data_IF_986135200872
#
_entry.id   IF_986135200872
#
_cell.length_a   1.000
_cell.length_b   1.000
_cell.length_c   1.000
_cell.angle_alpha   90.00
_cell.angle_beta   90.00
_cell.angle_gamma   90.00
#
_symmetry.space_group_name_H-M   'P 1'
#
loop_
_entity.id
_entity.type
_entity.pdbx_description
1 polymer ?
#
# COMPACT_ATOMS: atom_id res chain seq x y z
N UNK A 1 39.06 -34.32 7.63
CA UNK A 1 37.34 -34.75 7.78
C UNK A 1 36.30 -33.49 7.05
N UNK A 2 36.22 -34.13 5.73
CA UNK A 2 35.32 -32.86 4.96
C UNK A 2 33.95 -33.49 5.08
N UNK A 3 33.24 -32.25 5.73
CA UNK A 3 31.81 -32.51 6.12
C UNK A 3 31.37 -31.60 4.60
N UNK A 4 30.80 -32.58 3.85
CA UNK A 4 30.08 -32.60 1.99
C UNK A 4 28.73 -31.86 2.42
N UNK A 5 28.61 -30.71 2.33
CA UNK A 5 27.16 -30.13 2.55
C UNK A 5 26.25 -30.47 1.19
N UNK A 6 25.19 -31.56 1.55
CA UNK A 6 24.89 -31.81 0.28
C UNK A 6 23.50 -30.73 0.01
N UNK A 7 23.70 -29.55 -0.89
CA UNK A 7 23.07 -28.72 -1.37
C UNK A 7 22.18 -29.98 -2.74
N UNK A 8 20.54 -29.79 -1.76
CA UNK A 8 19.49 -30.71 -2.77
C UNK A 8 18.98 -29.40 -3.19
N UNK A 9 19.04 -29.35 -4.79
CA UNK A 9 18.72 -28.12 -5.66
C UNK A 9 17.74 -28.88 -6.02
N UNK A 10 16.42 -28.61 -5.22
CA UNK A 10 15.13 -29.03 -6.05
C UNK A 10 15.16 -28.45 -7.14
N UNK A 11 14.98 -28.87 -8.10
CA UNK A 11 14.54 -28.84 -9.61
C UNK A 11 13.18 -28.96 -9.62
N UNK A 12 12.73 -27.57 -9.39
CA UNK A 12 11.27 -27.33 -9.37
C UNK A 12 11.40 -27.33 -10.89
N UNK A 13 10.14 -28.22 -11.51
CA UNK A 13 9.66 -27.83 -12.83
C UNK A 13 8.34 -27.42 -12.72
N UNK A 14 9.02 -25.88 -13.30
CA UNK A 14 7.63 -25.04 -13.54
C UNK A 14 6.96 -25.19 -14.52
N UNK A 15 5.64 -25.66 -14.25
CA UNK A 15 5.17 -25.98 -15.16
C UNK A 15 4.48 -25.00 -16.41
N UNK A 16 5.09 -24.94 -17.98
CA UNK A 16 5.16 -23.55 -18.82
C UNK A 16 3.58 -22.92 -18.63
N UNK A 17 3.54 -22.14 -17.95
CA UNK A 17 2.15 -20.98 -18.31
C UNK A 17 2.22 -21.06 -19.84
N UNK A 18 0.66 -21.37 -19.36
CA UNK A 18 -0.05 -21.33 -20.72
C UNK A 18 -0.42 -20.06 -21.55
N UNK A 19 -0.19 -20.27 -22.87
CA UNK A 19 -0.26 -18.58 -23.55
C UNK A 19 -1.68 -18.28 -24.23
N UNK A 20 -2.35 -17.42 -24.28
CA UNK A 20 -3.45 -17.28 -25.06
C UNK A 20 -4.06 -18.37 -26.36
N UNK A 21 -2.36 -18.45 -27.23
CA UNK A 21 -2.46 -19.22 -28.34
C UNK A 21 -2.69 -20.80 -28.33
N UNK A 22 -2.30 -21.06 -26.63
CA UNK A 22 -2.86 -22.63 -26.27
C UNK A 22 -4.30 -22.63 -25.57
N UNK A 23 -5.09 -22.18 -25.65
CA UNK A 23 -6.70 -22.20 -25.33
C UNK A 23 -7.49 -22.49 -26.31
N UNK A 24 -8.54 -23.33 -26.21
CA UNK A 24 -9.21 -23.53 -27.77
C UNK A 24 -10.07 -22.60 -27.96
N UNK A 25 -10.39 -22.18 -29.24
CA UNK A 25 -11.22 -21.05 -29.31
C UNK A 25 -12.29 -21.83 -29.73
N UNK A 26 -13.98 -21.20 -29.96
CA UNK A 26 -14.97 -21.05 -29.77
C UNK A 26 -15.25 -22.48 -31.08
N UNK A 27 -14.67 -22.12 -32.09
CA UNK A 27 -14.56 -22.90 -33.42
C UNK A 27 -13.73 -24.13 -33.34
N UNK A 28 -12.84 -24.10 -32.76
CA UNK A 28 -12.22 -25.74 -32.33
C UNK A 28 -12.81 -26.69 -31.61
N UNK A 29 -13.88 -25.96 -30.65
CA UNK A 29 -15.13 -26.61 -29.85
C UNK A 29 -15.76 -27.02 -30.70
N UNK A 30 -16.59 -26.19 -31.68
CA UNK A 30 -17.53 -26.43 -32.38
C UNK A 30 -17.12 -27.57 -33.52
N UNK A 31 -15.76 -27.18 -33.98
CA UNK A 31 -15.42 -28.17 -35.11
C UNK A 31 -15.01 -29.58 -34.01
N UNK A 32 -14.84 -29.79 -33.12
CA UNK A 32 -13.97 -31.09 -32.62
C UNK A 32 -15.45 -31.67 -32.32
N UNK A 33 -16.78 -31.36 -31.78
CA UNK A 33 -18.22 -31.68 -31.28
C UNK A 33 -18.82 -32.71 -32.60
N UNK A 34 -18.23 -32.67 -33.82
CA UNK A 34 -18.65 -33.59 -34.63
C UNK A 34 -17.64 -35.07 -34.92
N UNK A 35 -16.73 -35.09 -33.90
CA UNK A 35 -15.48 -36.36 -33.81
C UNK A 35 -15.73 -36.93 -32.51
N UNK A 36 -15.75 -38.22 -32.33
CA UNK A 36 -15.88 -38.35 -30.99
C UNK A 36 -14.74 -38.58 -29.98
N UNK A 37 -13.26 -38.66 -31.09
CA UNK A 37 -12.13 -38.80 -30.45
C UNK A 37 -11.84 -37.37 -30.44
N UNK A 38 -12.06 -36.47 -31.38
CA UNK A 38 -11.24 -34.88 -31.24
C UNK A 38 -12.19 -34.58 -30.12
N UNK A 39 -13.66 -34.70 -29.38
CA UNK A 39 -14.24 -34.56 -28.31
C UNK A 39 -13.69 -34.80 -27.02
N UNK A 40 -13.30 -36.37 -27.05
CA UNK A 40 -12.62 -36.92 -25.77
C UNK A 40 -11.11 -35.91 -25.79
N UNK A 41 -10.11 -35.93 -26.89
CA UNK A 41 -9.15 -34.92 -26.78
C UNK A 41 -9.40 -33.50 -26.22
N UNK A 42 -10.43 -33.14 -26.80
CA UNK A 42 -10.68 -30.98 -26.47
C UNK A 42 -10.89 -31.14 -24.85
N UNK A 43 -11.80 -32.13 -24.63
CA UNK A 43 -12.44 -32.36 -23.20
C UNK A 43 -11.04 -32.50 -22.17
N UNK A 44 -10.42 -33.43 -22.49
CA UNK A 44 -8.73 -33.70 -21.59
C UNK A 44 -8.07 -32.42 -21.76
N UNK A 45 -8.00 -31.74 -22.52
CA UNK A 45 -6.87 -30.52 -23.01
C UNK A 45 -7.49 -29.98 -21.61
N UNK A 46 -8.92 -29.04 -22.11
CA UNK A 46 -9.56 -28.08 -21.30
C UNK A 46 -9.66 -28.11 -19.74
N UNK A 47 -9.57 -29.69 -19.11
CA UNK A 47 -9.57 -30.45 -18.15
C UNK A 47 -8.31 -30.18 -17.65
N UNK A 48 -7.29 -29.85 -18.56
CA UNK A 48 -5.69 -29.82 -17.61
C UNK A 48 -5.71 -28.33 -17.85
N UNK A 49 -5.65 -27.22 -18.70
CA UNK A 49 -5.68 -26.31 -18.46
C UNK A 49 -6.40 -25.24 -17.21
N UNK A 50 -7.63 -25.75 -16.96
CA UNK A 50 -8.21 -25.60 -15.70
C UNK A 50 -7.18 -26.00 -14.27
N UNK A 51 -6.61 -27.10 -14.51
CA UNK A 51 -5.55 -27.65 -13.08
C UNK A 51 -4.37 -26.86 -13.30
N UNK A 52 -3.96 -26.74 -14.73
CA UNK A 52 -2.62 -25.46 -14.59
C UNK A 52 -2.87 -23.91 -14.26
N UNK A 53 -4.34 -23.31 -14.65
CA UNK A 53 -4.62 -22.40 -13.83
C UNK A 53 -4.60 -21.41 -12.57
N UNK A 54 -5.06 -23.30 -12.27
CA UNK A 54 -5.19 -23.35 -10.51
C UNK A 54 -3.87 -23.47 -9.79
N UNK A 55 -3.26 -24.14 -10.15
CA UNK A 55 -1.89 -24.12 -9.98
C UNK A 55 -0.91 -23.32 -9.87
N UNK A 56 -1.09 -22.24 -10.88
CA UNK A 56 -0.71 -21.08 -11.40
C UNK A 56 -1.04 -19.92 -10.37
N UNK A 57 -2.29 -19.63 -10.20
CA UNK A 57 -2.76 -18.67 -9.01
C UNK A 57 -2.39 -19.32 -7.50
N UNK A 58 -2.29 -20.91 -7.16
CA UNK A 58 -1.33 -21.20 -5.89
C UNK A 58 0.45 -20.66 -5.85
N UNK A 59 0.71 -20.68 -7.16
CA UNK A 59 2.55 -20.96 -7.39
C UNK A 59 2.41 -18.97 -7.13
N UNK A 60 1.65 -18.16 -7.10
CA UNK A 60 1.61 -16.55 -7.19
C UNK A 60 1.43 -16.20 -6.22
N UNK A 61 0.39 -16.64 -5.37
CA UNK A 61 0.10 -16.43 -4.07
C UNK A 61 1.26 -16.68 -2.96
N UNK A 62 1.69 -17.76 -2.91
CA UNK A 62 3.12 -18.43 -2.67
C UNK A 62 4.31 -17.36 -2.42
N UNK A 63 4.40 -17.01 -3.42
CA UNK A 63 5.49 -15.86 -4.31
C UNK A 63 5.63 -14.90 -3.88
N UNK A 64 4.47 -14.37 -3.84
CA UNK A 64 3.55 -12.80 -2.62
C UNK A 64 4.22 -13.32 -0.84
N UNK A 65 3.53 -14.23 -0.70
CA UNK A 65 3.54 -14.25 0.53
C UNK A 65 5.27 -14.67 1.15
N UNK A 66 5.71 -14.87 0.42
CA UNK A 66 7.47 -15.02 0.54
C UNK A 66 8.14 -14.13 0.77
N UNK A 67 7.42 -13.18 -0.70
CA UNK A 67 8.31 -12.10 -0.74
C UNK A 67 7.99 -10.72 0.18
N UNK A 68 6.23 -10.88 0.95
CA UNK A 68 5.91 -10.15 2.19
C UNK A 68 6.27 -10.08 3.38
N UNK A 69 6.66 -11.18 3.47
CA UNK A 69 7.25 -11.41 4.40
C UNK A 69 8.78 -11.32 5.18
N UNK A 70 9.58 -11.48 3.59
CA UNK A 70 11.21 -10.88 3.30
C UNK A 70 10.90 -9.28 3.69
N UNK A 71 10.39 -8.71 2.89
CA UNK A 71 9.99 -7.24 2.99
C UNK A 71 9.96 -6.66 4.66
N UNK A 72 8.27 -7.58 5.34
CA UNK A 72 8.42 -7.30 6.63
C UNK A 72 9.30 -7.52 7.95
N UNK A 73 10.67 -8.63 7.41
CA UNK A 73 11.33 -8.89 8.08
C UNK A 73 12.49 -7.45 8.39
N UNK A 74 13.04 -7.33 6.81
CA UNK A 74 13.95 -6.11 6.85
C UNK A 74 13.48 -4.74 6.80
N UNK A 75 12.30 -4.30 7.09
CA UNK A 75 11.19 -3.45 7.75
C UNK A 75 11.74 -3.12 9.40
N UNK A 76 11.48 -4.79 9.72
CA UNK A 76 11.69 -4.70 11.49
C UNK A 76 12.93 -4.99 11.79
N UNK A 77 13.78 -5.09 10.81
CA UNK A 77 15.47 -4.83 11.47
C UNK A 77 15.74 -3.22 10.89
N UNK A 78 14.98 -2.87 10.03
CA UNK A 78 15.81 -1.03 9.87
C UNK A 78 15.33 -0.40 11.01
N UNK A 79 13.73 -0.73 11.32
CA UNK A 79 12.95 0.13 12.14
C UNK A 79 13.71 -0.36 14.07
N UNK A 80 14.61 -1.11 13.92
CA UNK A 80 15.29 -1.86 15.34
C UNK A 80 16.71 -0.94 15.74
N UNK A 81 17.01 -1.21 13.95
CA UNK A 81 18.84 -0.81 14.12
C UNK A 81 18.50 1.12 14.30
N UNK A 82 17.01 1.45 13.04
CA UNK A 82 16.63 3.04 13.30
C UNK A 82 16.60 3.68 14.75
N UNK A 83 15.54 3.07 15.77
CA UNK A 83 15.84 2.72 17.13
C UNK A 83 16.85 3.12 17.78
N UNK A 84 17.70 2.29 17.38
CA UNK A 84 19.54 1.87 17.93
C UNK A 84 20.32 3.06 17.85
N UNK A 85 20.39 3.61 16.76
CA UNK A 85 21.20 4.50 16.13
C UNK A 85 20.86 5.72 17.15
N UNK A 86 19.39 5.93 16.56
CA UNK A 86 18.77 7.58 17.45
C UNK A 86 19.18 7.10 18.80
N UNK A 87 19.19 6.32 19.50
CA UNK A 87 19.46 6.03 21.42
C UNK A 87 21.22 6.25 21.06
N UNK A 88 22.21 6.05 20.29
CA UNK A 88 23.47 6.43 20.50
C UNK A 88 23.48 8.02 19.93
N UNK A 89 23.48 8.35 19.36
CA UNK A 89 22.99 9.77 18.55
C UNK A 89 22.59 10.41 20.14
N UNK A 90 21.60 9.88 20.71
CA UNK A 90 21.09 11.05 21.98
C UNK A 90 22.04 11.33 23.32
N UNK A 91 22.78 9.57 23.18
CA UNK A 91 24.00 9.46 24.11
C UNK A 91 25.29 10.22 23.78
N UNK A 92 25.56 10.57 22.67
CA UNK A 92 26.46 11.64 22.42
C UNK A 92 26.41 13.01 22.54
N UNK A 93 25.67 13.14 22.12
CA UNK A 93 24.99 14.65 22.71
C UNK A 93 25.12 14.96 23.92
N UNK A 94 24.08 13.70 24.69
CA UNK A 94 24.13 14.00 26.21
C UNK A 94 25.84 14.60 26.63
N UNK A 95 26.53 13.21 25.68
CA UNK A 95 28.03 13.83 26.97
C UNK A 95 28.69 14.62 26.44
N UNK A 96 28.39 15.27 25.39
CA UNK A 96 29.00 16.02 24.73
C UNK A 96 28.23 17.40 25.35
N UNK A 97 27.19 17.80 25.59
CA UNK A 97 26.36 18.52 26.63
C UNK A 97 27.41 19.02 27.70
N UNK A 98 27.29 17.56 28.55
CA UNK A 98 28.02 17.28 29.83
C UNK A 98 29.30 17.61 29.71
N UNK A 99 30.41 17.32 28.50
CA UNK A 99 31.63 17.86 28.64
C UNK A 99 31.67 19.57 28.88
N UNK A 100 30.67 20.35 27.86
CA UNK A 100 31.17 21.80 27.17
C UNK A 100 30.22 22.25 28.51
N UNK A 101 29.67 22.06 29.78
CA UNK A 101 28.91 22.45 30.75
C UNK A 101 30.37 21.74 31.79
N UNK A 102 30.90 20.59 31.84
CA UNK A 102 32.43 20.89 32.89
C UNK A 102 32.93 21.89 32.34
N UNK A 103 33.97 22.03 31.23
CA UNK A 103 35.12 23.19 29.95
C UNK A 103 34.45 24.47 30.46
N UNK A 104 32.98 24.88 30.24
CA UNK A 104 32.59 25.90 30.51
C UNK A 104 32.87 26.52 32.06
N UNK A 105 32.56 25.52 33.06
CA UNK A 105 32.51 25.68 34.58
C UNK A 105 34.16 25.69 34.72
N UNK A 106 34.90 24.91 34.37
CA UNK A 106 36.28 25.00 34.21
C UNK A 106 36.91 26.17 34.06
N UNK A 107 36.44 27.17 33.16
CA UNK A 107 36.54 28.14 32.28
C UNK A 107 36.47 28.96 33.28
N UNK A 108 35.21 29.34 33.70
CA UNK A 108 35.09 30.49 34.73
C UNK A 108 35.47 30.22 36.34
N UNK A 109 36.51 28.60 36.81
CA UNK A 109 37.22 28.76 37.76
C UNK A 109 38.35 29.52 37.52
N UNK A 110 38.95 29.12 36.22
CA UNK A 110 40.17 29.85 36.33
C UNK A 110 40.05 31.32 36.19
N UNK A 111 39.15 31.63 35.32
CA UNK A 111 39.19 33.55 35.34
C UNK A 111 39.06 33.74 36.79
N UNK A 112 38.17 33.19 37.53
CA UNK A 112 38.06 33.18 38.86
C UNK A 112 39.62 33.41 39.71
N UNK A 113 39.97 32.04 39.60
CA UNK A 113 41.85 32.31 40.25
C UNK A 113 42.58 33.21 39.13
N UNK A 114 42.55 33.66 38.11
CA UNK A 114 43.20 34.93 37.50
C UNK A 114 42.69 36.24 38.23
N UNK A 115 41.36 36.36 38.68
CA UNK A 115 40.69 37.56 39.53
C UNK A 115 41.01 37.64 40.71
N UNK A 116 41.54 36.95 41.79
CA UNK A 116 41.95 36.67 42.95
C UNK A 116 43.68 36.56 43.04
N UNK A 117 44.24 36.01 42.14
CA UNK A 117 45.56 36.16 41.79
C UNK A 117 46.46 37.18 40.86
N UNK A 118 45.41 38.07 40.84
CA UNK A 118 45.98 39.23 39.83
C UNK A 118 46.59 40.63 40.70
N UNK A 119 46.65 39.95 41.62
CA UNK A 119 47.68 40.75 42.93
C UNK A 119 48.25 39.77 43.13
N UNK A 120 50.02 39.66 43.29
CA UNK A 120 50.87 38.32 43.70
C UNK A 120 50.75 38.43 44.96
N UNK A 121 49.87 37.14 45.35
CA UNK A 121 49.83 36.64 46.65
C UNK A 121 51.18 37.10 48.02
N UNK A 122 52.16 37.13 46.99
CA UNK A 122 53.59 36.86 47.43
C UNK A 122 53.99 38.78 47.93
N UNK A 123 53.46 39.70 46.92
CA UNK A 123 53.44 41.11 47.04
C UNK A 123 52.35 40.95 48.29
N UNK A 124 51.15 40.50 48.52
CA UNK A 124 50.39 41.04 49.34
C UNK A 124 50.97 39.62 51.06
N UNK A 125 51.36 38.82 50.64
CA UNK A 125 52.31 38.32 51.91
C UNK A 125 53.37 39.18 52.47
N UNK A 126 54.61 40.52 51.99
CA UNK A 126 54.94 40.54 52.30
C UNK A 126 54.62 41.80 53.53
N UNK A 127 53.23 42.43 53.03
CA UNK A 127 52.86 43.20 53.76
C UNK A 127 51.77 43.12 54.92
N UNK A 128 51.46 41.50 54.95
CA UNK A 128 50.87 40.90 56.43
C UNK A 128 51.71 39.93 57.22
N UNK A 129 52.20 40.74 57.90
CA UNK A 129 54.04 39.95 58.84
C UNK A 129 53.40 39.37 60.07
N UNK A 130 51.85 39.24 60.41
CA UNK A 130 51.47 38.39 61.77
C UNK A 130 50.33 37.65 61.62
N UNK A 131 50.15 36.93 60.35
CA UNK A 131 49.00 35.83 59.86
C UNK A 131 49.27 34.89 59.59
N UNK A 132 50.17 34.04 60.09
CA UNK A 132 50.53 32.34 59.22
C UNK A 132 48.97 31.51 59.49
N UNK A 133 47.71 31.79 60.13
CA UNK A 133 46.52 31.12 59.77
C UNK A 133 45.98 31.26 58.58
N UNK A 134 45.90 32.85 58.09
CA UNK A 134 45.64 33.76 56.68
C UNK A 134 46.24 32.89 55.58
N UNK A 135 48.06 32.39 55.95
CA UNK A 135 48.51 31.83 54.36
C UNK A 135 48.16 30.39 54.23
N UNK A 136 48.06 29.47 55.79
CA UNK A 136 47.46 28.32 55.62
C UNK A 136 46.19 27.88 54.81
N UNK A 137 44.96 28.90 55.33
CA UNK A 137 43.91 29.21 54.69
C UNK A 137 43.71 29.44 53.31
N UNK A 138 44.98 30.68 52.93
CA UNK A 138 44.99 30.65 51.43
C UNK A 138 45.25 29.44 50.92
N UNK A 139 46.51 29.09 51.08
CA UNK A 139 46.78 27.96 50.64
C UNK A 139 45.84 26.88 50.22
N UNK A 140 45.36 27.02 51.62
CA UNK A 140 44.06 25.57 51.47
C UNK A 140 42.90 25.42 50.53
N UNK A 141 42.46 26.88 50.15
CA UNK A 141 41.85 27.58 49.57
C UNK A 141 42.53 27.54 47.66
N UNK A 142 43.39 27.70 47.19
CA UNK A 142 43.92 27.46 46.20
C UNK A 142 44.40 26.10 45.71
N UNK A 143 44.58 25.06 46.93
CA UNK A 143 44.62 23.91 46.37
C UNK A 143 43.40 23.15 45.97
N UNK A 144 41.94 23.55 46.84
CA UNK A 144 40.90 22.92 46.53
C UNK A 144 40.13 23.84 45.58
N UNK A 145 40.77 24.64 45.15
CA UNK A 145 40.21 24.96 44.10
C UNK A 145 41.05 24.63 42.45
N UNK A 146 42.10 24.47 42.59
CA UNK A 146 42.88 23.56 41.71
C UNK A 146 43.00 22.16 41.29
N UNK A 147 42.14 21.61 42.54
CA UNK A 147 41.79 20.13 42.51
C UNK A 147 40.46 19.93 41.90
N UNK A 148 39.34 20.76 42.36
CA UNK A 148 38.09 20.72 41.53
C UNK A 148 38.31 21.78 40.10
N UNK A 149 39.04 22.74 39.68
CA UNK A 149 39.27 22.95 38.11
C UNK A 149 39.92 21.48 37.35
N UNK A 150 40.55 20.74 37.99
CA UNK A 150 41.23 19.52 37.70
C UNK A 150 40.68 18.50 36.96
N UNK A 151 39.91 18.19 38.36
CA UNK A 151 38.22 17.13 38.05
C UNK A 151 37.43 17.65 36.90
N UNK A 152 37.08 18.87 36.99
CA UNK A 152 36.26 19.46 36.06
C UNK A 152 36.82 19.36 34.51
N UNK A 153 38.08 19.50 34.26
CA UNK A 153 38.83 19.20 33.25
C UNK A 153 38.89 17.75 33.11
N UNK A 154 39.12 16.66 33.54
CA UNK A 154 39.12 15.36 33.36
C UNK A 154 37.83 14.65 32.89
N UNK A 155 37.00 15.04 33.93
CA UNK A 155 35.45 14.88 33.49
C UNK A 155 34.86 15.08 32.20
N UNK A 156 35.49 16.55 31.45
CA UNK A 156 35.35 17.15 30.28
C UNK A 156 35.69 16.15 29.30
N UNK A 157 37.21 15.80 29.51
CA UNK A 157 37.89 15.18 28.55
C UNK A 157 37.24 13.70 28.50
N UNK A 158 36.95 13.35 29.63
CA UNK A 158 36.02 11.68 29.65
C UNK A 158 35.22 12.00 28.84
N UNK A 159 34.22 12.45 29.12
CA UNK A 159 32.79 13.08 28.47
C UNK A 159 32.89 12.94 26.87
N UNK A 160 34.28 14.26 26.63
CA UNK A 160 34.30 14.41 24.97
C UNK A 160 34.50 12.85 24.29
N UNK A 161 35.70 11.94 25.16
CA UNK A 161 35.90 10.69 24.31
C UNK A 161 34.54 9.93 24.05
N UNK A 162 33.66 10.05 25.53
CA UNK A 162 32.45 8.98 25.18
C UNK A 162 31.70 9.74 24.39
N UNK A 163 31.13 10.59 23.84
CA UNK A 163 30.35 11.39 22.98
C UNK A 163 31.11 11.55 21.60
N UNK A 164 32.72 11.12 21.04
CA UNK A 164 33.60 11.03 20.04
C UNK A 164 32.77 9.06 19.83
N UNK A 165 33.63 8.24 20.85
CA UNK A 165 33.18 6.94 20.43
C UNK A 165 31.99 6.83 19.96
N UNK A 166 30.65 7.05 20.79
CA UNK A 166 29.23 6.96 20.88
C UNK A 166 28.74 7.59 19.73
N UNK A 167 29.67 8.55 18.83
CA UNK A 167 29.26 9.34 17.60
C UNK A 167 30.23 8.06 16.69
N UNK A 168 30.92 8.06 16.56
CA UNK A 168 31.72 6.76 15.54
C UNK A 168 31.18 5.52 15.61
N UNK A 169 30.24 4.95 16.95
CA UNK A 169 29.58 3.76 16.67
C UNK A 169 28.08 4.29 15.76
N UNK A 170 27.57 5.38 15.98
CA UNK A 170 26.23 5.68 15.51
C UNK A 170 26.52 5.85 14.25
N UNK A 171 27.71 6.19 13.39
CA UNK A 171 28.63 6.75 12.24
C UNK A 171 28.26 5.04 11.43
N UNK A 172 28.57 4.28 12.00
CA UNK A 172 28.80 2.31 11.95
C UNK A 172 27.41 2.02 11.82
N UNK A 173 26.60 2.47 12.64
CA UNK A 173 25.27 1.83 12.28
C UNK A 173 24.49 2.76 11.11
N UNK A 174 24.32 4.32 10.87
CA UNK A 174 24.19 4.50 9.73
C UNK A 174 24.18 3.39 8.82
N UNK A 175 25.48 3.61 8.07
CA UNK A 175 25.75 2.91 7.15
C UNK A 175 25.26 1.49 6.78
N UNK A 176 25.09 0.78 7.86
CA UNK A 176 24.23 -0.93 8.08
C UNK A 176 22.74 -0.06 7.67
N UNK A 177 22.45 1.07 8.31
CA UNK A 177 20.80 1.56 8.35
C UNK A 177 20.45 1.65 6.87
N UNK A 178 21.36 2.66 6.06
CA UNK A 178 21.81 3.04 4.33
C UNK A 178 21.27 1.43 3.59
N UNK A 179 21.91 0.13 4.45
CA UNK A 179 21.84 -0.85 3.80
C UNK A 179 20.56 -1.57 3.66
N UNK A 180 20.15 -1.24 4.97
CA UNK A 180 18.88 -2.20 5.48
C UNK A 180 18.27 -1.47 4.41
N UNK A 181 18.04 -0.38 4.48
CA UNK A 181 16.98 0.86 4.09
C UNK A 181 16.88 0.40 2.58
N UNK A 182 17.98 0.36 2.15
CA UNK A 182 18.36 -0.21 0.30
C UNK A 182 17.25 -1.36 -0.09
N UNK A 183 17.85 -2.39 0.98
CA UNK A 183 17.35 -4.19 1.00
C UNK A 183 15.60 -4.30 1.09
N UNK A 184 15.23 -3.12 2.46
CA UNK A 184 13.69 -3.29 2.34
C UNK A 184 12.95 -2.40 1.23
N UNK A 185 13.36 -1.52 0.68
CA UNK A 185 13.25 -0.76 -0.82
C UNK A 185 12.70 -2.07 -1.63
N UNK A 186 13.98 -2.61 -1.98
CA UNK A 186 14.02 -3.83 -2.86
C UNK A 186 12.82 -4.83 -2.79
N UNK A 187 13.29 -5.25 -1.12
CA UNK A 187 11.85 -5.99 -0.94
C UNK A 187 10.61 -5.61 -1.20
N UNK A 188 10.74 -4.44 -0.84
CA UNK A 188 9.03 -3.79 -0.77
C UNK A 188 8.87 -3.85 -2.53
N UNK A 189 9.68 -3.44 -3.50
CA UNK A 189 9.10 -3.48 -4.72
C UNK A 189 9.29 -5.34 -5.39
N UNK A 190 9.98 -6.20 -4.86
CA UNK A 190 9.62 -7.06 -5.27
C UNK A 190 8.24 -7.58 -4.73
N UNK A 191 8.04 -7.68 -3.60
CA UNK A 191 6.43 -7.87 -2.86
C UNK A 191 5.18 -7.38 -3.88
N UNK A 192 4.95 -6.40 -4.07
CA UNK A 192 4.46 -4.90 -4.82
C UNK A 192 4.21 -6.16 -6.42
N UNK A 193 5.97 -6.73 -7.43
CA UNK A 193 5.46 -7.23 -8.06
C UNK A 193 4.93 -8.35 -8.10
N UNK A 194 5.23 -9.07 -7.10
CA UNK A 194 4.31 -10.53 -6.71
C UNK A 194 3.01 -10.52 -6.52
N UNK A 195 2.41 -9.36 -5.65
CA UNK A 195 1.55 -8.72 -5.56
C UNK A 195 0.34 -8.62 -7.21
N UNK A 196 1.08 -7.92 -7.78
CA UNK A 196 0.47 -7.75 -9.17
C UNK A 196 0.20 -9.13 -9.91
N UNK A 197 1.33 -9.64 -10.03
CA UNK A 197 1.15 -10.84 -10.62
C UNK A 197 0.01 -12.02 -9.66
N UNK A 198 0.14 -12.06 -8.59
CA UNK A 198 -1.01 -12.97 -7.97
C UNK A 198 -2.54 -12.39 -8.59
N UNK A 199 -2.20 -10.85 -8.28
CA UNK A 199 -3.72 -10.62 -9.17
C UNK A 199 -3.84 -10.86 -10.17
N UNK A 200 -3.14 -10.81 -11.36
CA UNK A 200 -3.07 -10.94 -12.68
C UNK A 200 -3.63 -12.51 -13.09
N UNK A 201 -2.80 -13.10 -12.01
CA UNK A 201 -3.11 -14.66 -12.40
C UNK A 201 -4.72 -15.50 -12.07
N UNK A 202 -5.20 -14.40 -10.51
CA UNK A 202 -6.40 -14.75 -10.60
C UNK A 202 -7.58 -14.10 -11.45
N UNK A 203 -6.92 -13.15 -11.86
CA UNK A 203 -8.14 -12.43 -13.09
C UNK A 203 -7.85 -13.29 -14.22
N UNK A 204 -7.17 -13.96 -14.70
CA UNK A 204 -6.72 -14.32 -15.87
C UNK A 204 -7.56 -15.88 -15.63
N UNK A 205 -7.12 -16.65 -14.32
CA UNK A 205 -7.83 -18.16 -13.80
C UNK A 205 -9.38 -18.03 -14.04
N UNK A 206 -9.96 -16.48 -13.45
CA UNK A 206 -11.36 -16.23 -13.85
C UNK A 206 -12.11 -15.92 -15.02
N UNK A 207 -11.78 -15.44 -15.82
CA UNK A 207 -11.69 -15.17 -16.81
C UNK A 207 -11.84 -16.69 -18.38
N UNK A 208 -10.55 -17.14 -17.80
CA UNK A 208 -10.53 -17.98 -18.70
C UNK A 208 -11.48 -19.66 -18.04
N UNK A 209 -11.66 -19.60 -16.64
CA UNK A 209 -12.09 -20.59 -16.14
C UNK A 209 -14.05 -20.83 -16.68
N UNK A 210 -14.27 -19.13 -16.79
CA UNK A 210 -15.66 -19.31 -17.12
C UNK A 210 -16.05 -19.93 -18.62
N UNK A 211 -15.35 -19.60 -19.27
CA UNK A 211 -14.61 -19.85 -20.93
C UNK A 211 -14.66 -21.74 -21.06
N UNK A 212 -13.73 -21.95 -20.68
CA UNK A 212 -13.79 -23.10 -20.26
C UNK A 212 -14.15 -24.24 -20.03
N UNK A 213 -14.87 -23.88 -18.79
CA UNK A 213 -16.07 -24.63 -17.95
C UNK A 213 -17.23 -24.46 -19.00
N UNK A 214 -17.72 -23.75 -19.84
CA UNK A 214 -18.54 -23.69 -20.78
C UNK A 214 -18.47 -24.38 -22.28
N UNK A 215 -17.06 -24.42 -22.26
CA UNK A 215 -16.71 -25.35 -23.72
C UNK A 215 -16.88 -26.87 -23.07
N UNK A 216 -16.60 -26.81 -22.56
CA UNK A 216 -16.43 -28.38 -21.45
C UNK A 216 -18.11 -28.88 -21.58
N UNK A 217 -19.19 -28.12 -20.86
CA UNK A 217 -20.28 -28.42 -21.15
C UNK A 217 -21.22 -28.61 -22.31
N UNK A 218 -20.59 -27.62 -23.21
CA UNK A 218 -20.47 -28.10 -24.60
C UNK A 218 -20.23 -29.58 -25.25
N UNK A 219 -19.27 -29.58 -24.75
CA UNK A 219 -18.74 -31.16 -25.31
C UNK A 219 -19.19 -32.03 -25.12
N UNK A 220 -19.47 -32.34 -23.33
CA UNK A 220 -20.15 -33.39 -22.72
C UNK A 220 -21.45 -33.30 -23.01
N UNK A 221 -22.48 -32.47 -23.12
CA UNK A 221 -24.02 -32.55 -23.28
C UNK A 221 -23.96 -32.66 -25.05
N UNK A 222 -23.39 -33.10 -25.66
CA UNK A 222 -23.39 -32.77 -27.48
C UNK A 222 -24.62 -32.82 -27.54
N UNK A 223 -24.35 -31.06 -27.37
CA UNK A 223 -25.78 -30.21 -27.25
C UNK A 223 -25.10 -29.02 -28.56
N UNK A 224 -26.00 -29.08 -29.98
CA UNK A 224 -25.26 -27.98 -30.85
C UNK A 224 -25.47 -26.55 -30.04
N UNK A 225 -24.67 -26.06 -29.12
CA UNK A 225 -24.89 -25.12 -28.34
C UNK A 225 -24.39 -23.54 -29.56
N UNK A 226 -24.69 -23.40 -29.22
CA UNK A 226 -24.07 -21.51 -30.07
C UNK A 226 -23.00 -20.80 -29.20
N UNK A 227 -21.91 -19.96 -29.69
CA UNK A 227 -21.26 -19.25 -28.62
C UNK A 227 -22.44 -18.35 -28.36
N UNK A 228 -23.40 -17.66 -29.32
CA UNK A 228 -25.00 -16.77 -29.11
C UNK A 228 -25.82 -17.32 -27.31
N UNK A 229 -25.82 -18.65 -27.42
CA UNK A 229 -26.18 -19.08 -26.48
C UNK A 229 -25.34 -19.14 -25.02
N UNK A 230 -24.13 -19.49 -25.11
CA UNK A 230 -23.56 -19.37 -24.46
C UNK A 230 -23.76 -17.94 -23.72
N UNK A 231 -23.28 -16.65 -24.27
CA UNK A 231 -23.58 -15.24 -23.96
C UNK A 231 -24.50 -15.19 -23.26
N UNK A 232 -26.45 -15.76 -23.97
CA UNK A 232 -27.43 -15.42 -23.49
C UNK A 232 -27.65 -16.08 -21.92
N UNK A 233 -26.89 -17.16 -21.98
CA UNK A 233 -26.83 -18.09 -20.83
C UNK A 233 -25.82 -17.26 -19.45
N UNK A 234 -24.86 -16.95 -19.93
CA UNK A 234 -23.76 -15.78 -19.04
C UNK A 234 -25.02 -14.57 -18.74
N UNK A 235 -25.04 -13.84 -19.58
CA UNK A 235 -26.47 -12.86 -18.87
C UNK A 235 -27.52 -13.65 -18.06
N UNK A 236 -28.34 -14.52 -18.53
CA UNK A 236 -29.04 -15.29 -17.84
C UNK A 236 -28.62 -15.68 -16.38
N UNK A 237 -27.53 -15.73 -16.09
CA UNK A 237 -26.76 -16.45 -14.64
C UNK A 237 -26.33 -14.97 -14.08
N UNK A 238 -26.23 -13.74 -14.50
CA UNK A 238 -25.94 -12.95 -13.97
C UNK A 238 -27.33 -12.13 -13.76
N UNK A 239 -27.67 -11.95 -14.49
CA UNK A 239 -29.51 -11.59 -14.05
C UNK A 239 -30.30 -12.40 -12.58
N UNK A 240 -29.97 -13.83 -12.43
CA UNK A 240 -30.36 -14.96 -11.71
C UNK A 240 -29.39 -15.08 -10.60
N UNK A 241 -28.30 -14.50 -10.42
CA UNK A 241 -27.87 -14.12 -9.96
C UNK A 241 -28.09 -12.36 -9.10
N UNK A 242 -28.16 -11.29 -9.48
CA UNK A 242 -28.53 -10.38 -9.82
C UNK A 242 -30.11 -9.96 -8.70
N UNK A 243 -31.15 -10.97 -9.46
CA UNK A 243 -32.34 -11.48 -8.56
C UNK A 243 -32.11 -11.73 -6.73
N UNK A 244 -30.72 -12.34 -7.05
CA UNK A 244 -31.15 -13.09 -5.44
C UNK A 244 -30.17 -11.98 -4.22
N UNK A 245 -29.99 -10.85 -4.82
CA UNK A 245 -29.70 -10.12 -3.85
C UNK A 245 -30.69 -8.67 -3.30
N UNK A 246 -32.27 -9.10 -3.64
CA UNK A 246 -32.93 -8.12 -3.17
C UNK A 246 -33.29 -6.76 -3.23
N UNK A 247 -32.25 -6.23 -4.38
CA UNK A 247 -32.10 -5.07 -4.79
C UNK A 247 -32.85 -4.69 -6.25
N UNK A 248 -34.17 -4.43 -6.10
CA UNK A 248 -34.85 -4.40 -7.34
C UNK A 248 -33.96 -3.24 -8.72
N UNK A 249 -33.18 -3.75 -9.59
CA UNK A 249 -32.36 -3.19 -10.37
C UNK A 249 -33.19 -2.68 -11.94
N UNK A 250 -34.51 -2.90 -11.82
CA UNK A 250 -34.97 -3.03 -12.89
C UNK A 250 -36.18 -2.12 -13.08
N UNK A 251 -35.87 -0.96 -11.87
CA UNK A 251 -35.99 0.48 -12.32
C UNK A 251 -35.31 1.29 -13.16
N UNK A 252 -35.12 1.00 -14.00
CA UNK A 252 -35.09 1.81 -15.35
C UNK A 252 -36.27 2.63 -15.17
N UNK A 253 -35.69 4.42 -15.67
CA UNK A 253 -36.43 5.00 -15.77
C UNK A 253 -36.78 4.95 -17.30
N UNK A 254 -37.72 5.92 -17.81
CA UNK A 254 -38.10 5.82 -19.35
C UNK A 254 -37.19 7.07 -19.93
N UNK A 255 -36.07 7.62 -19.06
CA UNK A 255 -35.29 8.18 -19.63
C UNK A 255 -33.93 6.78 -19.73
N UNK A 256 -34.10 6.26 -19.58
CA UNK A 256 -32.45 5.06 -19.50
C UNK A 256 -32.02 5.04 -18.71
N UNK A 257 -32.21 5.75 -17.34
CA UNK A 257 -31.44 5.84 -16.04
C UNK A 257 -31.18 4.90 -14.87
N UNK A 258 -30.64 3.98 -14.20
CA UNK A 258 -31.10 3.63 -12.82
C UNK A 258 -30.47 4.07 -11.67
N UNK A 259 -30.45 3.47 -10.67
CA UNK A 259 -29.35 3.90 -9.78
C UNK A 259 -28.22 2.89 -9.82
N UNK A 260 -27.28 3.05 -9.42
CA UNK A 260 -25.65 2.40 -9.47
C UNK A 260 -25.17 1.67 -8.96
N UNK A 261 -25.63 1.32 -7.11
CA UNK A 261 -25.39 0.91 -6.07
C UNK A 261 -26.67 1.17 -5.05
N UNK A 262 -26.54 0.04 -4.31
CA UNK A 262 -27.41 0.15 -3.18
C UNK A 262 -27.37 0.74 -1.88
N UNK A 263 -27.54 1.09 -0.76
CA UNK A 263 -26.77 1.46 0.16
C UNK A 263 -28.03 3.29 0.61
N UNK A 264 -27.61 3.82 1.28
CA UNK A 264 -27.64 4.97 2.16
C UNK A 264 -26.95 5.71 1.85
N UNK A 265 -27.25 6.96 1.85
CA UNK A 265 -26.53 7.96 1.28
C UNK A 265 -25.64 8.48 1.95
N UNK A 266 -24.33 8.46 2.69
CA UNK A 266 -23.31 8.62 3.90
C UNK A 266 -22.49 10.35 3.22
N UNK A 267 -22.16 10.70 2.21
CA UNK A 267 -22.03 11.89 1.96
C UNK A 267 -22.84 12.39 0.74
N UNK A 268 -23.34 13.60 0.28
CA UNK A 268 -23.72 14.46 -0.47
C UNK A 268 -22.63 15.23 -1.44
N UNK A 269 -23.47 15.58 -2.38
CA UNK A 269 -22.58 16.53 -3.44
C UNK A 269 -22.05 18.03 -3.07
N UNK A 270 -21.29 18.64 -2.86
CA UNK A 270 -20.85 19.67 -2.52
C UNK A 270 -20.45 19.69 -1.15
N UNK A 271 -20.42 18.70 -0.08
CA UNK A 271 -20.41 18.65 1.17
C UNK A 271 -18.41 19.22 1.99
N UNK A 272 -18.61 19.62 2.29
CA UNK A 272 -17.25 20.20 2.64
C UNK A 272 -17.32 19.26 4.14
N UNK A 273 -15.67 18.83 4.22
CA UNK A 273 -15.65 18.11 5.56
C UNK A 273 -14.90 19.21 6.50
N UNK A 274 -14.28 18.69 7.66
CA UNK A 274 -13.98 19.73 8.23
C UNK A 274 -12.54 20.70 8.06
N UNK A 275 -11.68 19.86 6.87
CA UNK A 275 -10.77 20.25 6.32
C UNK A 275 -10.38 20.91 5.26
N UNK A 276 -11.77 21.14 4.84
CA UNK A 276 -12.38 22.41 3.76
C UNK A 276 -12.14 21.57 2.26
N UNK A 277 -12.46 20.19 2.43
CA UNK A 277 -12.38 19.51 1.24
C UNK A 277 -13.64 19.35 1.12
N UNK A 278 -13.90 19.56 -0.88
CA UNK A 278 -14.82 19.35 -1.85
C UNK A 278 -15.22 18.26 -1.95
N UNK A 279 -16.38 17.31 -1.42
CA UNK A 279 -17.12 16.23 -2.24
C UNK A 279 -17.47 16.40 -3.73
N UNK A 280 -16.99 15.63 -4.56
CA UNK A 280 -17.55 15.52 -6.05
C UNK A 280 -18.19 14.91 -6.67
N UNK A 281 -18.85 13.80 -5.46
CA UNK A 281 -20.27 12.84 -6.16
C UNK A 281 -20.95 13.00 -4.88
N UNK A 282 -21.61 11.58 -4.70
CA UNK A 282 -22.30 10.87 -3.99
C UNK A 282 -21.76 9.71 -3.32
N UNK A 283 -21.82 10.13 -2.02
CA UNK A 283 -21.44 8.21 -1.53
C UNK A 283 -22.44 7.49 -1.21
N UNK A 284 -22.78 6.39 -1.66
CA UNK A 284 -23.64 5.36 -1.26
C UNK A 284 -22.69 4.52 -0.72
N UNK A 285 -23.40 4.42 0.73
CA UNK A 285 -22.81 3.49 1.63
C UNK A 285 -23.28 2.02 2.02
N UNK A 286 -22.55 0.94 1.77
CA UNK A 286 -23.06 -0.75 1.61
C UNK A 286 -22.12 -1.31 1.96
N UNK A 287 -22.49 -2.83 2.38
CA UNK A 287 -21.38 -3.72 2.73
C UNK A 287 -19.82 -3.70 1.41
N UNK A 288 -18.91 -4.22 1.73
CA UNK A 288 -17.91 -4.28 0.46
C UNK A 288 -18.76 -5.82 -0.55
N UNK A 289 -18.26 -5.39 -1.80
CA UNK A 289 -18.43 -6.35 -2.60
C UNK A 289 -20.15 -6.42 -2.84
N UNK A 290 -20.86 -5.80 -2.55
CA UNK A 290 -22.38 -5.40 -3.03
C UNK A 290 -21.63 -4.50 -4.33
N UNK A 291 -23.12 -4.92 -5.33
CA UNK A 291 -22.49 -4.91 -6.91
C UNK A 291 -23.17 -3.14 -7.28
N UNK A 292 -22.08 -3.46 -8.08
CA UNK A 292 -22.71 -1.29 -9.25
C UNK A 292 -23.09 -1.87 -9.96
N UNK A 293 -24.01 -1.40 -10.89
CA UNK A 293 -24.43 -1.52 -12.21
C UNK A 293 -23.94 -0.32 -12.75
N UNK A 294 -24.07 -0.09 -13.70
CA UNK A 294 -24.33 1.01 -15.10
C UNK A 294 -25.50 1.94 -15.09
N UNK A 295 -25.17 3.13 -14.72
CA UNK A 295 -26.54 4.19 -14.20
C UNK A 295 -27.13 4.51 -15.94
N UNK A 296 -26.36 4.22 -16.79
CA UNK A 296 -27.01 3.95 -18.15
C UNK A 296 -26.26 3.42 -19.10
N UNK A 297 -26.51 3.05 -20.30
CA UNK A 297 -25.58 2.61 -21.64
C UNK A 297 -24.70 3.62 -21.63
N UNK A 298 -23.62 3.06 -22.28
CA UNK A 298 -22.74 3.36 -22.74
C UNK A 298 -21.60 2.74 -23.06
N UNK A 299 -20.23 3.67 -23.21
CA UNK A 299 -18.62 3.12 -23.33
C UNK A 299 -18.20 3.55 -22.54
N UNK A 300 -17.28 2.40 -22.07
CA UNK A 300 -16.26 2.70 -20.53
C UNK A 300 -15.04 3.47 -21.33
N UNK A 301 -14.63 4.45 -20.87
CA UNK A 301 -13.92 5.05 -21.15
C UNK A 301 -12.41 4.86 -20.18
N UNK A 302 -12.59 4.07 -19.01
CA UNK A 302 -11.61 4.09 -18.06
C UNK A 302 -12.25 2.94 -17.27
N UNK A 303 -11.14 1.54 -16.82
CA UNK A 303 -11.28 1.00 -16.15
C UNK A 303 -9.98 0.24 -15.34
N UNK A 304 -9.86 0.95 -14.25
CA UNK A 304 -8.00 0.56 -13.36
C UNK A 304 -8.16 1.71 -12.24
N UNK A 305 -6.35 1.17 -11.93
CA UNK A 305 -6.44 2.11 -10.58
C UNK A 305 -5.69 3.90 -10.95
N UNK A 306 -6.40 4.64 -10.18
CA UNK A 306 -7.00 6.11 -10.09
C UNK A 306 -5.89 6.39 -9.20
N UNK A 307 -5.21 7.04 -8.82
CA UNK A 307 -4.44 8.03 -8.03
C UNK A 307 -4.86 9.22 -7.54
N UNK A 308 -5.70 9.86 -8.05
CA UNK A 308 -6.14 10.90 -7.56
C UNK A 308 -7.16 10.95 -6.75
N UNK A 309 -7.77 9.90 -5.42
CA UNK A 309 -8.28 9.53 -4.75
C UNK A 309 -9.26 8.52 -4.88
N UNK A 310 -9.56 8.34 -6.24
CA UNK A 310 -10.85 7.49 -6.75
C UNK A 310 -10.65 6.00 -6.00
N UNK A 311 -8.74 5.56 -6.09
CA UNK A 311 -8.83 3.93 -5.79
C UNK A 311 -9.15 3.30 -7.41
N UNK A 312 -9.46 2.13 -7.37
CA UNK A 312 -10.34 1.58 -8.67
C UNK A 312 -11.23 2.32 -9.04
N UNK A 313 -11.26 3.02 -10.28
CA UNK A 313 -12.48 3.57 -10.52
C UNK A 313 -12.72 3.09 -12.45
N UNK A 314 -14.46 3.00 -12.39
CA UNK A 314 -14.72 2.59 -13.54
C UNK A 314 -15.36 4.21 -14.43
N UNK A 315 -15.01 4.56 -15.29
CA UNK A 315 -15.29 5.45 -16.61
C UNK A 315 -16.70 5.42 -17.29
N UNK A 316 -17.76 5.98 -17.38
CA UNK A 316 -18.55 5.61 -18.71
C UNK A 316 -18.93 6.74 -19.52
N UNK A 317 -18.41 6.62 -20.31
CA UNK A 317 -19.15 7.84 -21.21
C UNK A 317 -20.36 7.56 -21.75
N UNK A 318 -21.47 8.51 -21.99
CA UNK A 318 -23.18 8.38 -22.61
C UNK A 318 -23.09 8.84 -23.28
N UNK A 319 -21.73 9.77 -23.81
CA UNK A 319 -22.55 10.58 -25.36
C UNK A 319 -22.47 11.84 -24.74
N UNK A 320 -22.73 12.94 -25.79
CA UNK A 320 -22.98 14.53 -25.52
C UNK A 320 -22.57 15.16 -24.57
N UNK A 321 -21.06 14.57 -24.19
CA UNK A 321 -20.19 15.12 -22.58
C UNK A 321 -20.81 14.64 -21.78
N UNK A 322 -21.58 13.40 -21.55
CA UNK A 322 -22.14 12.89 -20.22
C UNK A 322 -21.32 11.69 -19.98
N UNK A 323 -21.13 11.74 -18.36
CA UNK A 323 -20.02 10.73 -17.76
C UNK A 323 -20.53 10.55 -16.38
N UNK A 324 -20.26 9.27 -16.31
CA UNK A 324 -20.73 8.86 -14.92
C UNK A 324 -19.00 8.01 -14.33
N UNK A 325 -18.73 8.38 -13.09
CA UNK A 325 -17.66 7.66 -12.10
C UNK A 325 -18.25 6.52 -11.19
N UNK A 326 -17.58 6.09 -11.01
CA UNK A 326 -17.79 4.81 -9.97
C UNK A 326 -16.34 4.26 -9.39
N UNK A 327 -16.27 5.12 -8.27
CA UNK A 327 -14.79 5.03 -7.44
C UNK A 327 -14.98 4.05 -6.29
N UNK A 328 -13.42 3.57 -5.42
CA UNK A 328 -13.58 2.84 -4.32
C UNK A 328 -13.59 1.62 -4.38
N UNK A 329 -13.92 0.65 -6.01
CA UNK A 329 -13.73 -0.29 -6.17
C UNK A 329 -13.01 -1.36 -5.78
N UNK A 330 -12.90 -2.66 -5.10
CA UNK A 330 -11.75 -3.70 -5.01
C UNK A 330 -11.22 -4.31 -5.92
N UNK A 331 -9.72 -4.44 -5.68
CA UNK A 331 -9.05 -4.84 -6.23
C UNK A 331 -9.55 -6.02 -6.94
N UNK A 332 -9.80 -6.51 -8.09
CA UNK A 332 -10.36 -7.39 -9.01
C UNK A 332 -11.95 -7.00 -9.08
N UNK A 333 -12.12 -6.38 -8.72
CA UNK A 333 -13.74 -5.80 -8.58
C UNK A 333 -13.82 -4.93 -9.21
N UNK A 334 -14.11 -4.76 -10.04
CA UNK A 334 -13.99 -4.00 -11.54
C UNK A 334 -14.22 -5.34 -13.04
N UNK A 335 -15.66 -5.74 -13.40
CA UNK A 335 -15.78 -6.53 -14.10
C UNK A 335 -16.47 -5.93 -15.68
N UNK A 336 -15.40 -4.48 -15.91
CA UNK A 336 -15.71 -4.42 -17.29
C UNK A 336 -14.04 -3.80 -17.34
N UNK A 337 -13.99 -3.37 -18.79
CA UNK A 337 -12.62 -3.08 -19.40
C UNK A 337 -12.69 -1.94 -20.26
N UNK A 338 -11.82 -0.78 -20.35
CA UNK A 338 -11.69 0.26 -21.39
C UNK A 338 -12.12 -0.26 -22.58
N UNK A 339 -13.26 0.78 -23.62
CA UNK A 339 -13.72 0.40 -24.76
C UNK A 339 -15.39 -0.72 -24.66
N UNK A 340 -15.19 -1.66 -23.43
CA UNK A 340 -16.69 -2.28 -23.51
C UNK A 340 -17.55 -1.39 -23.68
N UNK A 341 -18.65 -1.72 -24.31
CA UNK A 341 -20.22 -0.64 -24.19
C UNK A 341 -20.91 -1.71 -23.83
N UNK A 342 -21.18 -0.94 -22.33
CA UNK A 342 -22.43 -1.61 -21.66
C UNK A 342 -23.87 -0.71 -21.64
N UNK A 343 -24.98 -1.86 -20.89
CA UNK A 343 -26.09 -1.64 -21.09
C UNK A 343 -26.60 -0.82 -19.54
N UNK A 344 -27.76 0.06 -19.60
CA UNK A 344 -28.13 0.36 -18.21
C UNK A 344 -28.84 -0.42 -17.30
N UNK A 345 -28.16 -0.49 -16.26
CA UNK A 345 -28.66 -1.94 -15.30
C UNK A 345 -27.35 -2.62 -15.43
N UNK A 346 -26.82 -2.99 -16.13
CA UNK A 346 -25.11 -4.27 -16.03
C UNK A 346 -24.61 -3.99 -15.38
N UNK A 347 -24.47 -5.26 -14.22
CA UNK A 347 -23.31 -5.29 -13.66
C UNK A 347 -21.58 -5.10 -14.06
N UNK A 348 -21.56 -3.59 -13.50
CA UNK A 348 -19.87 -3.08 -14.00
C UNK A 348 -18.87 -3.51 -13.10
N UNK A 349 -19.08 -3.70 -11.37
CA UNK A 349 -18.01 -4.13 -10.77
C UNK A 349 -18.93 -4.14 -9.14
N UNK A 350 -17.93 -3.83 -8.21
CA UNK A 350 -18.17 -4.33 -6.67
C UNK A 350 -18.03 -2.67 -5.86
N UNK A 351 -18.71 -2.78 -5.00
CA UNK A 351 -18.57 -1.57 -3.47
C UNK A 351 -17.26 -1.98 -3.28
N UNK A 352 -16.25 -1.35 -2.62
CA UNK A 352 -15.15 -1.56 -2.19
C UNK A 352 -14.64 -0.22 -0.98
N UNK A 353 -13.44 0.00 -0.67
CA UNK A 353 -12.99 0.88 0.09
C UNK A 353 -11.49 1.27 -0.30
N UNK A 354 -10.85 1.28 -1.83
CA UNK A 354 -10.14 1.67 -2.17
C UNK A 354 -9.66 3.20 -2.42
N UNK A 355 -8.40 3.91 -1.94
CA UNK A 355 -8.33 5.25 -2.59
C UNK A 355 -8.56 6.08 -1.56
N UNK A 356 -8.77 6.89 -1.53
CA UNK A 356 -9.22 7.62 -0.47
C UNK A 356 -10.58 7.67 0.58
N UNK A 357 -10.76 6.59 1.05
CA UNK A 357 -12.29 5.70 1.44
C UNK A 357 -11.53 5.53 2.88
N UNK A 358 -12.59 5.71 3.55
CA UNK A 358 -12.75 5.98 5.18
C UNK A 358 -13.74 4.50 5.08
N UNK A 359 -14.03 4.06 4.68
CA UNK A 359 -15.14 2.90 4.77
C UNK A 359 -15.99 2.16 3.83
N UNK A 360 -16.92 0.91 3.46
CA UNK A 360 -17.10 0.26 2.23
C UNK A 360 -18.73 1.50 1.59
N UNK A 361 -18.13 2.11 0.46
CA UNK A 361 -19.09 2.87 -0.35
C UNK A 361 -18.58 2.76 -2.08
N UNK A 362 -19.96 3.15 -2.84
CA UNK A 362 -19.51 3.32 -4.14
C UNK A 362 -19.59 5.18 -4.10
N UNK A 363 -18.30 5.82 -4.15
CA UNK A 363 -18.45 7.11 -4.42
C UNK A 363 -18.67 7.37 -6.23
N UNK A 364 -19.79 7.89 -6.25
CA UNK A 364 -20.64 8.28 -7.75
C UNK A 364 -20.55 9.62 -7.92
N UNK A 365 -20.21 9.71 -9.20
CA UNK A 365 -20.17 11.33 -9.95
C UNK A 365 -20.74 11.30 -11.23
N UNK A 366 -21.44 12.21 -11.45
CA UNK A 366 -21.90 12.50 -12.80
C UNK A 366 -20.89 13.96 -13.22
N UNK A 367 -20.77 13.59 -14.57
CA UNK A 367 -20.33 15.19 -14.78
C UNK A 367 -20.48 15.38 -16.55
N UNK A 368 -20.92 16.58 -16.60
CA UNK A 368 -21.17 17.52 -18.40
C UNK A 368 -20.32 18.47 -18.83
N UNK A 369 -19.43 17.93 -20.17
CA UNK A 369 -19.13 19.02 -20.55
C UNK A 369 -17.50 19.09 -19.80
N UNK A 370 -16.79 18.14 -19.32
CA UNK A 370 -16.17 17.85 -17.92
C UNK A 370 -16.14 18.85 -16.85
N UNK A 371 -17.46 19.06 -16.50
CA UNK A 371 -17.59 19.87 -15.33
C UNK A 371 -18.68 19.02 -14.34
N UNK A 372 -18.47 18.74 -13.07
CA UNK A 372 -18.72 17.49 -12.27
C UNK A 372 -20.16 18.31 -11.70
N UNK A 373 -21.31 17.91 -11.37
CA UNK A 373 -22.45 18.15 -11.30
C UNK A 373 -23.35 17.32 -10.74
N UNK A 374 -24.13 18.24 -9.69
CA UNK A 374 -24.45 17.24 -8.43
C UNK A 374 -25.24 15.63 -8.53
N UNK A 375 -25.11 14.70 -8.72
CA UNK A 375 -25.69 13.12 -8.91
C UNK A 375 -27.01 12.60 -8.48
N UNK A 376 -27.24 13.19 -7.24
CA UNK A 376 -28.81 13.58 -6.99
C UNK A 376 -29.78 14.13 -7.91
N UNK A 377 -29.44 15.47 -7.75
CA UNK A 377 -30.26 16.46 -8.83
C UNK A 377 -29.90 15.87 -10.11
N UNK A 378 -29.05 15.07 -10.90
CA UNK A 378 -29.08 14.65 -12.06
C UNK A 378 -29.66 13.77 -12.14
N UNK A 379 -30.04 12.96 -11.53
CA UNK A 379 -30.83 11.28 -11.54
C UNK A 379 -32.25 11.73 -10.91
N UNK A 380 -32.58 12.73 -10.31
CA UNK A 380 -34.01 13.02 -9.89
C UNK A 380 -34.47 13.59 -11.45
N UNK A 381 -33.77 14.21 -11.78
CA UNK A 381 -34.07 14.95 -12.94
C UNK A 381 -34.74 13.83 -14.09
N UNK A 382 -33.99 12.34 -14.14
CA UNK A 382 -34.56 11.60 -14.96
C UNK A 382 -35.27 10.59 -14.07
N UNK A 383 -35.88 10.64 -12.85
CA UNK A 383 -36.57 9.94 -12.45
C UNK A 383 -36.08 8.67 -11.98
N UNK A 384 -34.92 9.26 -11.10
CA UNK A 384 -34.49 8.48 -10.16
C UNK A 384 -33.94 9.18 -8.65
N UNK A 385 -34.41 8.43 -7.59
CA UNK A 385 -34.19 9.09 -6.21
C UNK A 385 -32.46 7.65 -5.71
N UNK A 386 -32.31 8.70 -5.53
CA UNK A 386 -31.17 8.39 -4.30
C UNK A 386 -31.21 8.38 -2.91
#
# INVERSE_FOLDING_TARGET
>A
MGAAALALVGAFIVPAVAHADDYPSWDDVVAAQNDEAAAAAAVTQIQNLLVQLQAEVERTKADLEAKAKKWQQLDAQYQAKSAETAQLRKQAEDAQAIALDAESRAGQWAAQVVRIGGTDPTLSLFAASDQADDLLSAIGVSARISDQANTLYEQAVQQRNTAQSLTDQAQVMETELQRLEQEAAAAMAEAQAASEAATKAVIEQREHQQQLEAQLEVLQQKRAVTEADYQTGVQKRAEEKLAQLGVDWSQVSSSGWTRPAGGWISAVFGYSDSYGGYHSGVDLAQSCWNPIVAAHSGTVEFAGWNSGGYGYLTIIDHGGGLESYYGHQPDGGQLVYAGQHVETGELIGYVGTTGNSTGCHLHFEMRANGSRIDPQEFLAAQGIYL
#
